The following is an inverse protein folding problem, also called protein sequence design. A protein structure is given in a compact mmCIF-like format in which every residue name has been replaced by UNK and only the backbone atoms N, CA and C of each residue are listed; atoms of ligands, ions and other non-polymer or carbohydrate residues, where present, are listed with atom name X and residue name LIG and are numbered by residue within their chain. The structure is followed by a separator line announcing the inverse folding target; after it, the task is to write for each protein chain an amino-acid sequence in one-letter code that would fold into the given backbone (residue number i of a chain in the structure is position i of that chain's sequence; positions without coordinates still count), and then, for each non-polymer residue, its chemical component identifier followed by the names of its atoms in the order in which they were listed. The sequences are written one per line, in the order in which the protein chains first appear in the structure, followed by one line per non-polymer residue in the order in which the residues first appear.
data_IF_869472077943
#
_entry.id   IF_869472077943
#
_cell.length_a   1.000
_cell.length_b   1.000
_cell.length_c   1.000
_cell.angle_alpha   90.00
_cell.angle_beta   90.00
_cell.angle_gamma   90.00
#
_symmetry.space_group_name_H-M   'P 1'
#
loop_
_entity.id
_entity.type
_entity.pdbx_description
1 polymer ?
#
# COMPACT_ATOMS: atom_id res chain seq x y z
N UNK A 1 13.64 17.87 -21.54
CA UNK A 1 12.72 17.98 -20.69
C UNK A 1 13.24 18.07 -19.17
N UNK A 2 12.81 19.40 -17.88
CA UNK A 2 12.98 19.50 -16.94
C UNK A 2 12.14 18.64 -16.29
N UNK A 3 12.77 17.55 -15.65
CA UNK A 3 11.79 16.33 -15.18
C UNK A 3 11.19 17.30 -13.99
N UNK A 4 11.62 18.00 -12.98
CA UNK A 4 11.47 18.85 -11.89
C UNK A 4 10.38 19.85 -12.09
N UNK A 5 9.99 20.33 -12.64
CA UNK A 5 9.40 21.01 -13.42
C UNK A 5 8.34 20.48 -14.30
N UNK A 6 8.31 19.42 -14.93
CA UNK A 6 6.82 18.94 -15.26
C UNK A 6 6.55 18.20 -14.50
N UNK A 7 6.96 17.53 -13.31
CA UNK A 7 6.52 16.90 -11.89
C UNK A 7 5.45 18.18 -11.26
N UNK A 8 5.97 19.50 -11.18
CA UNK A 8 5.07 20.55 -10.58
C UNK A 8 3.87 20.79 -11.25
N UNK A 9 4.42 20.68 -12.45
CA UNK A 9 3.11 21.24 -13.53
C UNK A 9 1.91 19.65 -13.40
N UNK A 10 2.46 18.42 -13.22
CA UNK A 10 1.33 17.50 -13.23
C UNK A 10 0.90 17.46 -11.88
N UNK A 11 1.41 17.92 -10.83
CA UNK A 11 0.76 18.22 -9.41
C UNK A 11 -0.38 19.00 -9.55
N UNK A 12 -0.02 20.07 -10.45
CA UNK A 12 -1.05 21.18 -10.17
C UNK A 12 -1.82 20.64 -11.03
N UNK A 13 -1.79 20.04 -12.16
CA UNK A 13 -2.66 19.78 -13.28
C UNK A 13 -3.50 18.43 -12.39
N UNK A 14 -2.84 17.84 -11.40
CA UNK A 14 -3.86 16.63 -10.46
C UNK A 14 -4.69 17.13 -9.52
N UNK A 15 -4.17 18.69 -9.21
CA UNK A 15 -5.13 19.36 -8.25
C UNK A 15 -6.36 19.78 -8.76
N UNK A 16 -6.03 20.91 -10.15
CA UNK A 16 -6.93 21.49 -10.44
C UNK A 16 -7.96 20.68 -11.28
N UNK A 17 -7.43 19.86 -12.39
CA UNK A 17 -8.33 19.43 -13.21
C UNK A 17 -8.93 17.73 -12.80
N UNK A 18 -7.96 17.24 -12.21
CA UNK A 18 -8.68 15.70 -11.61
C UNK A 18 -9.21 15.41 -10.17
N UNK A 19 -9.15 16.96 -9.40
CA UNK A 19 -9.61 16.88 -8.17
C UNK A 19 -9.48 16.00 -7.34
N UNK A 20 -7.93 15.49 -7.32
CA UNK A 20 -7.38 14.42 -6.73
C UNK A 20 -7.40 14.75 -5.36
N UNK A 21 -7.52 13.98 -4.34
CA UNK A 21 -7.66 14.43 -3.16
C UNK A 21 -6.65 14.84 -2.34
N UNK A 22 -5.97 15.92 -1.40
CA UNK A 22 -4.38 16.22 -0.79
C UNK A 22 -3.50 15.45 -0.47
N UNK A 23 -4.09 14.45 -0.13
CA UNK A 23 -3.07 13.35 0.49
C UNK A 23 -2.81 12.55 -0.90
N UNK A 24 -3.65 11.83 -1.98
CA UNK A 24 -3.09 11.75 -2.51
C UNK A 24 -1.94 12.32 -3.73
N UNK A 25 -1.86 13.83 -4.05
CA UNK A 25 -1.58 14.47 -4.60
C UNK A 25 -0.19 14.33 -3.65
N UNK A 26 0.21 14.43 -2.11
CA UNK A 26 1.07 14.54 -1.72
C UNK A 26 2.07 13.40 -1.44
N UNK A 27 1.42 12.11 -1.98
CA UNK A 27 1.74 10.77 -2.20
C UNK A 27 2.43 10.63 -3.50
N UNK A 28 1.46 11.24 -4.52
CA UNK A 28 2.52 11.13 -6.07
C UNK A 28 3.85 11.94 -5.95
N UNK A 29 3.26 13.58 -5.55
CA UNK A 29 4.35 14.23 -5.53
C UNK A 29 6.02 13.72 -4.64
N UNK A 30 6.07 12.93 -3.69
CA UNK A 30 6.53 12.24 -3.02
C UNK A 30 7.36 10.94 -3.87
N UNK A 31 6.15 10.18 -4.26
CA UNK A 31 7.16 9.17 -5.21
C UNK A 31 7.73 9.75 -6.34
N UNK A 32 7.24 10.73 -7.28
CA UNK A 32 7.87 11.44 -8.26
C UNK A 32 9.32 12.18 -8.09
N UNK A 33 9.20 12.59 -6.92
CA UNK A 33 10.62 13.04 -6.49
C UNK A 33 11.49 12.24 -6.23
N UNK A 34 11.48 11.66 -5.42
CA UNK A 34 11.90 9.76 -5.39
C UNK A 34 12.67 9.61 -6.71
N UNK A 35 11.46 9.26 -7.66
CA UNK A 35 12.18 8.90 -8.72
C UNK A 35 12.79 10.70 -9.84
N UNK A 36 12.76 11.24 -9.59
CA UNK A 36 13.54 12.65 -9.98
C UNK A 36 14.66 12.83 -9.76
N UNK A 37 15.32 12.32 -8.32
CA UNK A 37 16.36 12.59 -7.29
C UNK A 37 17.26 11.14 -8.06
N UNK A 38 16.79 10.02 -8.40
CA UNK A 38 16.88 8.53 -8.67
C UNK A 38 17.94 8.66 -10.24
N UNK A 39 16.91 9.09 -10.95
CA UNK A 39 16.95 9.40 -12.47
C UNK A 39 17.82 10.62 -12.63
N UNK A 40 18.61 11.56 -11.92
CA UNK A 40 19.72 12.44 -12.40
C UNK A 40 18.79 13.25 -13.35
N UNK A 41 17.47 13.89 -13.42
CA UNK A 41 16.92 14.51 -14.12
C UNK A 41 16.90 13.47 -16.19
N UNK A 42 16.64 12.41 -16.11
CA UNK A 42 16.73 11.73 -17.16
C UNK A 42 15.45 10.69 -17.14
N UNK A 43 14.53 11.25 -17.76
CA UNK A 43 13.54 10.31 -18.53
C UNK A 43 13.42 9.28 -19.65
N UNK A 44 13.57 8.33 -19.17
CA UNK A 44 14.03 7.12 -20.10
C UNK A 44 13.09 5.62 -20.02
N UNK A 45 13.07 4.50 -21.01
CA UNK A 45 12.47 3.27 -20.56
C UNK A 45 13.68 2.58 -19.98
N UNK A 46 15.06 2.82 -19.73
CA UNK A 46 16.08 2.15 -19.48
C UNK A 46 16.47 2.14 -17.85
N UNK A 47 16.03 3.95 -17.61
CA UNK A 47 16.11 4.38 -16.44
C UNK A 47 14.73 3.99 -15.15
N UNK A 48 13.79 3.73 -15.95
CA UNK A 48 12.50 3.76 -15.18
C UNK A 48 12.96 2.01 -14.91
N UNK A 49 13.23 1.00 -16.06
CA UNK A 49 13.63 -0.94 -15.62
C UNK A 49 14.60 -0.57 -14.76
N UNK A 50 15.64 0.55 -14.63
CA UNK A 50 16.41 0.47 -13.36
C UNK A 50 15.69 0.69 -12.11
N UNK A 51 15.14 2.03 -12.10
CA UNK A 51 14.12 2.20 -10.87
C UNK A 51 13.50 0.75 -10.07
N UNK A 52 12.82 0.62 -11.62
CA UNK A 52 11.58 -1.05 -11.02
C UNK A 52 12.07 -1.59 -10.30
N UNK A 53 13.56 -2.16 -10.83
CA UNK A 53 14.38 -3.13 -10.45
C UNK A 53 15.01 -3.00 -9.09
N UNK A 54 15.25 -1.91 -8.26
CA UNK A 54 15.67 -1.17 -7.02
C UNK A 54 14.35 -1.22 -6.19
N UNK A 55 13.28 -0.36 -6.89
CA UNK A 55 11.91 -0.94 -5.94
C UNK A 55 11.55 -2.60 -5.62
N UNK A 56 11.74 -3.86 -6.23
CA UNK A 56 11.81 -4.81 -5.86
C UNK A 56 12.77 -5.32 -5.20
N UNK A 57 14.04 -4.86 -4.58
CA UNK A 57 15.03 -5.11 -3.64
C UNK A 57 14.47 -4.35 -2.71
N UNK A 58 14.09 -2.99 -2.40
CA UNK A 58 14.10 -2.29 -1.11
C UNK A 58 12.60 -2.00 -0.60
N UNK A 59 11.57 -2.04 -1.19
CA UNK A 59 10.17 -2.20 -1.24
C UNK A 59 8.95 -3.14 -1.12
N UNK A 60 8.40 -3.40 0.27
CA UNK A 60 7.17 -4.14 -0.20
C UNK A 60 6.02 -4.05 -1.19
N UNK A 61 6.17 -5.07 -1.84
CA UNK A 61 5.16 -5.14 -3.17
C UNK A 61 4.20 -3.74 -3.15
N UNK A 62 3.08 -3.73 -2.11
CA UNK A 62 2.40 -2.60 -2.07
C UNK A 62 3.07 -1.02 -2.17
N UNK A 63 4.37 -1.32 -1.68
CA UNK A 63 5.33 -0.15 -1.84
C UNK A 63 5.50 0.82 -2.89
N UNK A 64 5.73 -0.63 -3.21
CA UNK A 64 6.43 -0.43 -4.94
C UNK A 64 5.38 -0.75 -6.11
N UNK A 65 4.16 -1.12 -6.15
CA UNK A 65 3.29 -1.07 -6.79
C UNK A 65 2.45 0.50 -6.99
N UNK A 66 2.67 1.29 -5.57
CA UNK A 66 2.15 2.65 -5.60
C UNK A 66 2.80 3.81 -6.34
N UNK A 67 4.19 3.43 -6.36
CA UNK A 67 5.50 4.10 -6.75
C UNK A 67 5.32 3.70 -8.34
N UNK A 68 5.19 2.68 -8.75
CA UNK A 68 4.76 2.32 -10.60
C UNK A 68 3.42 3.64 -10.26
N UNK A 69 2.95 3.30 -10.25
CA UNK A 69 1.40 3.56 -10.54
C UNK A 69 1.51 5.03 -10.72
N UNK A 70 2.24 6.16 -9.85
CA UNK A 70 2.35 7.51 -10.07
C UNK A 70 3.34 7.81 -11.22
N UNK A 71 4.18 7.01 -11.36
CA UNK A 71 5.08 6.93 -12.40
C UNK A 71 4.17 6.76 -13.60
N UNK A 72 3.54 5.39 -14.11
CA UNK A 72 2.63 5.77 -15.18
C UNK A 72 1.82 6.59 -15.22
N UNK A 73 0.81 7.17 -14.24
CA UNK A 73 -0.22 8.02 -14.05
C UNK A 73 0.89 9.21 -14.93
N UNK A 74 2.01 10.08 -14.46
CA UNK A 74 2.91 10.94 -14.98
C UNK A 74 2.77 10.85 -16.16
N UNK A 75 3.85 9.63 -16.70
CA UNK A 75 3.88 9.24 -18.21
C UNK A 75 2.74 9.27 -19.24
N UNK A 76 1.24 8.79 -18.69
CA UNK A 76 0.46 9.51 -19.42
C UNK A 76 0.15 10.95 -19.32
N UNK A 77 -0.12 11.48 -18.01
CA UNK A 77 0.04 12.41 -18.35
C UNK A 77 0.98 13.50 -19.50
N UNK A 78 2.45 12.99 -19.57
CA UNK A 78 3.41 13.45 -20.58
C UNK A 78 2.79 13.27 -21.94
N UNK A 79 2.30 12.27 -22.23
CA UNK A 79 1.78 12.19 -23.64
C UNK A 79 0.51 12.99 -24.12
N UNK A 80 -0.34 13.25 -22.92
CA UNK A 80 -1.69 13.52 -22.88
C UNK A 80 -1.11 15.48 -23.20
N UNK A 81 -0.17 16.02 -22.82
CA UNK A 81 0.74 16.80 -22.88
C UNK A 81 1.79 17.04 -23.92
N UNK A 82 1.93 16.14 -24.99
CA UNK A 82 2.87 16.22 -26.31
C UNK A 82 3.96 16.56 -25.62
N UNK A 83 4.42 15.94 -24.42
CA UNK A 83 5.80 15.79 -24.16
C UNK A 83 6.86 14.65 -24.38
N UNK A 84 5.69 13.81 -24.64
CA UNK A 84 6.51 12.39 -24.65
C UNK A 84 5.57 11.66 -25.48
N UNK A 85 6.49 11.26 -27.04
CA UNK A 85 5.54 10.97 -27.81
C UNK A 85 5.32 9.59 -27.55
N UNK A 86 6.14 8.75 -27.11
CA UNK A 86 5.62 7.03 -26.52
C UNK A 86 6.00 6.91 -24.93
N UNK A 87 4.97 6.10 -24.73
CA UNK A 87 4.76 5.76 -23.24
C UNK A 87 6.36 4.99 -22.79
N UNK A 88 7.04 5.01 -22.09
CA UNK A 88 8.40 4.51 -21.78
C UNK A 88 7.62 2.84 -20.88
N UNK A 89 6.84 3.04 -20.50
CA UNK A 89 6.34 1.32 -19.80
C UNK A 89 5.68 0.81 -21.35
N UNK A 90 5.45 1.18 -22.15
CA UNK A 90 5.20 0.14 -23.15
C UNK A 90 5.98 -1.29 -23.17
N UNK A 91 5.50 -2.52 -22.63
CA UNK A 91 5.90 -3.29 -23.01
C UNK A 91 6.86 -3.77 -21.57
N UNK A 92 6.81 -2.93 -20.61
CA UNK A 92 7.59 -3.18 -19.20
C UNK A 92 6.83 -3.86 -18.59
N UNK A 93 7.32 -5.03 -18.32
CA UNK A 93 6.26 -6.21 -17.22
C UNK A 93 6.96 -5.20 -15.71
N UNK A 94 5.54 -5.11 -15.19
CA UNK A 94 5.80 -4.21 -13.54
C UNK A 94 4.92 -5.39 -12.59
N UNK A 95 4.78 -6.60 -12.99
CA UNK A 95 4.65 -7.66 -12.10
C UNK A 95 5.13 -7.89 -10.72
N UNK A 96 4.14 -7.38 -9.79
CA UNK A 96 5.32 -8.23 -8.35
C UNK A 96 4.39 -9.05 -8.25
N UNK A 97 5.07 -10.32 -7.49
CA UNK A 97 4.54 -11.13 -6.37
C UNK A 97 4.15 -10.88 -5.57
N UNK A 98 3.04 -10.97 -5.23
CA UNK A 98 2.38 -11.11 -3.28
C UNK A 98 2.91 -11.77 -2.79
N UNK A 99 3.55 -11.79 -1.67
CA UNK A 99 3.22 -12.39 -0.05
C UNK A 99 1.93 -12.58 0.00
N UNK A 100 1.55 -13.84 0.20
CA UNK A 100 0.08 -14.39 0.97
C UNK A 100 -0.13 -13.61 1.91
N UNK A 101 -1.01 -13.06 1.85
CA UNK A 101 -1.20 -12.05 2.67
C UNK A 101 -2.21 -13.11 3.59
N UNK A 102 -2.48 -12.61 5.07
CA UNK A 102 -3.23 -13.69 5.96
C UNK A 102 -4.25 -13.33 6.19
N UNK A 103 -5.25 -13.94 6.18
CA UNK A 103 -6.79 -13.01 6.10
C UNK A 103 -6.72 -11.79 6.92
N UNK A 104 -7.53 -10.94 6.64
CA UNK A 104 -7.82 -9.92 7.21
C UNK A 104 -8.64 -10.25 8.39
N UNK A 105 -9.62 -10.96 8.16
CA UNK A 105 -10.60 -10.93 8.65
C UNK A 105 -10.60 -12.57 9.55
N UNK A 106 -10.87 -12.64 10.62
CA UNK A 106 -10.86 -13.92 11.55
C UNK A 106 -12.13 -14.39 10.89
N UNK A 107 -11.83 -16.01 10.64
CA UNK A 107 -13.00 -16.44 10.06
C UNK A 107 -14.39 -16.86 10.97
N UNK A 108 -15.43 -17.11 10.88
CA UNK A 108 -16.98 -16.89 12.26
C UNK A 108 -16.48 -18.74 13.40
N UNK A 109 -15.83 -19.77 12.52
CA UNK A 109 -15.50 -20.95 13.03
C UNK A 109 -14.02 -21.05 13.64
N UNK A 110 -13.30 -19.93 13.43
CA UNK A 110 -12.29 -19.37 14.34
C UNK A 110 -12.64 -18.87 16.20
N UNK A 111 -13.66 -17.93 15.67
CA UNK A 111 -13.95 -17.18 16.79
C UNK A 111 -14.60 -17.85 17.50
N UNK A 112 -15.65 -18.87 17.25
CA UNK A 112 -16.54 -20.11 17.60
C UNK A 112 -15.46 -20.63 18.53
N UNK A 113 -13.88 -21.37 18.11
CA UNK A 113 -13.25 -21.94 18.48
C UNK A 113 -12.22 -21.64 19.98
N UNK A 114 -12.26 -20.09 19.64
CA UNK A 114 -11.65 -18.99 20.60
C UNK A 114 -12.87 -19.10 21.77
N UNK A 115 -14.02 -18.97 21.91
CA UNK A 115 -14.98 -18.50 23.04
C UNK A 115 -15.00 -19.82 23.69
N UNK A 116 -14.73 -21.08 22.66
CA UNK A 116 -15.32 -22.32 22.90
C UNK A 116 -13.96 -22.77 23.99
N UNK A 117 -12.70 -22.50 23.63
CA UNK A 117 -11.59 -22.74 24.27
C UNK A 117 -11.56 -21.70 25.80
N UNK A 118 -11.85 -20.80 25.79
CA UNK A 118 -12.53 -19.38 27.23
C UNK A 118 -13.33 -20.04 27.99
N UNK A 119 -14.82 -20.46 27.33
CA UNK A 119 -15.35 -21.46 28.22
C UNK A 119 -14.97 -22.79 28.92
N UNK A 120 -13.54 -23.64 27.81
CA UNK A 120 -13.68 -24.29 28.73
C UNK A 120 -12.24 -24.69 29.33
N UNK A 121 -11.16 -23.40 29.62
CA UNK A 121 -10.53 -23.08 30.58
C UNK A 121 -10.89 -22.38 31.88
N UNK A 122 -12.23 -21.53 31.80
CA UNK A 122 -13.14 -21.53 33.08
C UNK A 122 -13.40 -23.28 33.57
N UNK A 123 -13.72 -23.79 32.66
CA UNK A 123 -14.07 -25.12 33.84
C UNK A 123 -12.84 -25.83 34.37
N UNK A 124 -11.48 -26.14 34.13
CA UNK A 124 -10.68 -26.54 34.17
C UNK A 124 -10.10 -25.26 35.37
N UNK A 125 -10.85 -24.25 35.66
CA UNK A 125 -9.72 -23.47 36.71
C UNK A 125 -9.88 -23.79 37.95
N UNK A 126 -8.47 -24.26 38.92
CA UNK A 126 -8.14 -24.99 40.16
C UNK A 126 -8.08 -23.75 41.25
N UNK A 127 -7.99 -22.78 40.72
CA UNK A 127 -8.11 -21.77 41.91
C UNK A 127 -8.87 -20.61 41.36
N UNK A 128 -9.25 -19.60 42.74
CA UNK A 128 -10.12 -18.56 42.59
C UNK A 128 -9.41 -17.11 41.41
N UNK A 129 -8.38 -17.17 41.89
CA UNK A 129 -7.57 -16.19 40.87
C UNK A 129 -7.89 -16.66 39.68
N UNK A 130 -7.82 -17.97 39.33
CA UNK A 130 -7.53 -17.97 37.55
C UNK A 130 -8.98 -18.15 37.02
N UNK A 131 -10.09 -19.03 37.84
CA UNK A 131 -11.29 -18.45 37.96
C UNK A 131 -12.17 -17.43 37.54
N UNK A 132 -11.47 -16.50 38.33
CA UNK A 132 -11.64 -14.42 38.56
C UNK A 132 -10.61 -14.44 36.74
N UNK A 133 -9.86 -14.74 36.68
CA UNK A 133 -8.88 -14.08 35.22
C UNK A 133 -9.84 -14.48 34.08
N UNK A 134 -10.16 -16.36 34.17
CA UNK A 134 -11.06 -16.37 33.00
C UNK A 134 -12.52 -15.91 32.66
N UNK A 135 -13.34 -15.95 34.00
CA UNK A 135 -14.31 -14.87 33.56
C UNK A 135 -13.98 -13.64 33.08
N UNK A 136 -12.96 -12.69 33.40
CA UNK A 136 -12.76 -11.60 33.00
C UNK A 136 -12.42 -11.52 31.67
N UNK A 137 -11.45 -12.55 31.14
CA UNK A 137 -11.30 -12.79 29.63
C UNK A 137 -12.32 -13.50 28.61
N UNK A 138 -13.23 -14.10 29.02
CA UNK A 138 -14.39 -14.44 28.59
C UNK A 138 -15.14 -13.15 28.45
N UNK A 139 -15.59 -12.24 29.13
CA UNK A 139 -16.44 -11.23 29.54
C UNK A 139 -15.73 -9.78 28.41
N UNK A 140 -14.74 -10.20 28.29
CA UNK A 140 -13.58 -8.85 26.71
C UNK A 140 -13.75 -9.80 25.62
N UNK A 141 -13.70 -10.81 25.48
CA UNK A 141 -14.54 -11.46 24.13
C UNK A 141 -15.74 -11.36 23.92
N UNK A 142 -16.50 -11.58 24.83
CA UNK A 142 -18.03 -11.34 24.42
C UNK A 142 -17.80 -9.74 24.09
N UNK A 143 -17.81 -8.85 24.93
CA UNK A 143 -17.78 -7.53 24.33
C UNK A 143 -17.51 -6.75 23.16
N UNK A 144 -16.32 -7.28 22.83
CA UNK A 144 -15.23 -7.43 21.78
C UNK A 144 -16.16 -7.80 20.63
N UNK A 145 -16.89 -8.54 20.57
CA UNK A 145 -17.27 -9.39 19.44
C UNK A 145 -18.84 -9.08 19.78
N UNK A 146 -19.47 -8.27 20.38
CA UNK A 146 -20.77 -7.99 20.75
C UNK A 146 -21.37 -6.41 19.69
N UNK A 147 -19.99 -5.81 19.64
CA UNK A 147 -20.03 -4.44 18.64
C UNK A 147 -20.18 -4.18 17.44
#
# INVERSE_FOLDING_TARGET
MELKTTIAAYLRYCLEQKTLSPKTVKAYATDLLQFEVFSNNVFSRNVIINYIAILHKQFKPKTAKRKIAALKAFSHYLIIQEIIDTNPFDKIDTSFREPMMLPKVIPMNIIGQIIAKAYDDLKHCQTDFSRKNAIRNIAILEILFAT
#
